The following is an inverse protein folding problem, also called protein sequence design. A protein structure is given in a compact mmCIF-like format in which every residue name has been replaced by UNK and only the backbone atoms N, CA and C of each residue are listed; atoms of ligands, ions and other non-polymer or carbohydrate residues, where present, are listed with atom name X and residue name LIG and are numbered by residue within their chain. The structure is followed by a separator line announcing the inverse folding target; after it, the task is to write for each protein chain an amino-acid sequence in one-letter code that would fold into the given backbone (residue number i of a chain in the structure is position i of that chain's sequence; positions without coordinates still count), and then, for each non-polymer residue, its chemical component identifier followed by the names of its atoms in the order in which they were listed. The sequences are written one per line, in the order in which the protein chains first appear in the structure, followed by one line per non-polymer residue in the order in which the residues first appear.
data_IF_311794575298
#
_entry.id   IF_311794575298
#
_cell.length_a   1.000
_cell.length_b   1.000
_cell.length_c   1.000
_cell.angle_alpha   90.00
_cell.angle_beta   90.00
_cell.angle_gamma   90.00
#
_symmetry.space_group_name_H-M   'P 1'
#
loop_
_entity.id
_entity.type
_entity.pdbx_description
1 polymer ?
#
# COMPACT_ATOMS: atom_id res chain seq x y z
N UNK A 1 -49.42 -12.47 3.25
CA UNK A 1 -50.28 -12.16 4.57
C UNK A 1 -50.96 -11.32 4.43
N UNK A 2 -52.42 -11.55 4.20
CA UNK A 2 -53.40 -10.34 4.40
C UNK A 2 -53.61 -9.56 5.08
N UNK A 3 -53.02 -8.13 5.47
CA UNK A 3 -52.87 -7.13 5.87
C UNK A 3 -54.71 -7.13 6.52
N UNK A 4 -54.75 -7.14 7.53
CA UNK A 4 -55.69 -6.56 8.78
C UNK A 4 -56.68 -5.69 8.26
N UNK A 5 -56.19 -4.61 7.28
CA UNK A 5 -57.10 -3.61 7.42
C UNK A 5 -58.28 -3.37 6.28
N UNK A 6 -58.17 -4.61 5.39
CA UNK A 6 -59.16 -4.92 4.21
C UNK A 6 -60.54 -5.37 4.73
N UNK A 7 -60.38 -6.07 6.10
CA UNK A 7 -61.38 -6.54 6.89
C UNK A 7 -62.17 -5.56 7.43
N UNK A 8 -61.79 -4.56 7.83
CA UNK A 8 -62.52 -3.40 8.42
C UNK A 8 -63.18 -2.50 7.92
N UNK A 9 -62.87 -2.17 6.67
CA UNK A 9 -63.76 -1.38 5.43
C UNK A 9 -64.76 -2.05 4.93
N UNK A 10 -64.81 -3.51 5.17
CA UNK A 10 -65.95 -3.75 4.28
C UNK A 10 -66.49 -4.24 5.53
N UNK A 11 -66.88 -4.13 6.54
CA UNK A 11 -67.81 -3.90 8.15
C UNK A 11 -68.43 -3.01 7.59
N UNK A 12 -67.31 -1.75 7.85
CA UNK A 12 -67.74 0.10 7.24
C UNK A 12 -69.39 0.02 6.57
N UNK A 13 -68.49 0.08 5.41
CA UNK A 13 -69.69 -0.09 3.99
C UNK A 13 -71.28 -0.62 4.54
N UNK A 14 -70.93 -2.39 5.12
CA UNK A 14 -72.07 -2.87 5.53
C UNK A 14 -73.37 -2.12 6.80
N UNK A 15 -72.46 -1.36 7.36
CA UNK A 15 -73.37 -0.99 8.33
C UNK A 15 -74.45 0.25 8.20
N UNK A 16 -73.49 1.38 6.34
CA UNK A 16 -73.75 2.17 6.24
C UNK A 16 -75.32 1.78 4.82
N UNK A 17 -75.06 0.77 4.79
CA UNK A 17 -76.15 -0.17 3.73
C UNK A 17 -77.61 -0.70 4.62
N UNK A 18 -77.16 -0.84 5.93
CA UNK A 18 -78.46 -0.94 6.93
C UNK A 18 -78.93 -0.07 7.41
N UNK A 19 -78.46 1.46 7.57
CA UNK A 19 -78.81 2.39 8.60
C UNK A 19 -79.47 3.60 7.58
N UNK A 20 -79.78 2.93 6.30
CA UNK A 20 -80.85 3.48 5.16
C UNK A 20 -82.38 2.88 5.83
N UNK A 21 -82.53 2.68 7.22
CA UNK A 21 -84.20 2.82 7.90
C UNK A 21 -84.90 3.88 7.65
N UNK A 22 -86.20 3.20 7.32
CA UNK A 22 -87.06 4.43 6.70
C UNK A 22 -87.42 5.25 7.73
N UNK A 23 -87.73 6.29 7.07
CA UNK A 23 -88.18 7.49 8.23
C UNK A 23 -89.98 7.03 8.85
N UNK A 24 -90.08 6.73 9.53
CA UNK A 24 -91.49 6.32 9.91
C UNK A 24 -92.10 7.37 9.95
N UNK A 25 -93.49 6.69 9.29
CA UNK A 25 -94.56 7.54 8.83
C UNK A 25 -95.59 7.98 9.62
N UNK A 26 -96.03 9.33 9.85
CA UNK A 26 -96.50 9.79 10.87
C UNK A 26 -98.41 9.36 11.02
N UNK A 27 -98.46 8.42 12.07
CA UNK A 27 -100.15 7.50 11.94
C UNK A 27 -100.61 8.41 12.66
N UNK A 28 -101.73 9.31 11.55
CA UNK A 28 -102.81 9.93 11.95
C UNK A 28 -103.93 9.30 12.98
N UNK A 29 -103.78 9.57 13.85
CA UNK A 29 -104.72 9.78 15.00
C UNK A 29 -105.77 10.59 15.44
N UNK A 30 -106.89 10.73 14.80
CA UNK A 30 -107.89 11.53 15.27
C UNK A 30 -108.38 10.63 16.73
N UNK A 31 -108.18 12.04 17.61
CA UNK A 31 -109.56 12.05 18.98
C UNK A 31 -109.57 12.84 19.41
N UNK A 32 -110.58 13.63 19.19
CA UNK A 32 -111.12 15.05 19.85
C UNK A 32 -111.46 14.99 21.71
N UNK A 33 -110.49 15.41 22.27
CA UNK A 33 -110.29 15.39 23.83
C UNK A 33 -111.39 16.87 23.95
N UNK A 34 -112.03 16.96 25.11
CA UNK A 34 -113.05 17.89 25.65
C UNK A 34 -112.56 19.12 26.57
N UNK A 35 -113.02 20.00 26.16
CA UNK A 35 -112.05 21.47 26.86
C UNK A 35 -112.07 21.16 28.56
N UNK A 36 -110.66 21.05 28.25
CA UNK A 36 -110.36 21.32 30.02
C UNK A 36 -110.19 22.66 30.28
N UNK A 37 -110.51 23.03 31.63
CA UNK A 37 -110.56 23.69 32.57
C UNK A 37 -109.41 24.96 32.17
N UNK A 38 -109.67 26.13 31.82
CA UNK A 38 -108.22 27.05 31.22
C UNK A 38 -107.01 27.45 32.35
N UNK A 39 -106.67 26.43 33.61
CA UNK A 39 -106.03 26.62 34.77
C UNK A 39 -105.24 25.52 34.49
N UNK A 40 -105.14 24.28 34.08
CA UNK A 40 -104.67 23.17 33.81
C UNK A 40 -103.68 23.54 32.52
N UNK A 41 -104.46 24.07 31.64
CA UNK A 41 -103.66 24.54 30.14
C UNK A 41 -102.41 25.53 30.00
N UNK A 42 -102.47 26.25 31.32
CA UNK A 42 -101.46 26.97 31.57
C UNK A 42 -100.05 26.72 32.53
N UNK A 43 -99.91 25.56 33.16
CA UNK A 43 -99.34 24.67 33.74
C UNK A 43 -98.70 23.59 32.45
N UNK A 44 -99.35 23.13 31.84
CA UNK A 44 -98.36 22.58 31.13
C UNK A 44 -97.83 23.41 29.75
N UNK A 45 -98.64 24.86 29.84
CA UNK A 45 -97.35 25.34 28.99
C UNK A 45 -96.05 26.15 29.71
N UNK A 46 -96.17 26.00 31.09
CA UNK A 46 -95.07 26.41 31.84
C UNK A 46 -94.03 25.38 32.07
N UNK A 47 -94.52 24.67 31.97
CA UNK A 47 -93.74 22.78 32.20
C UNK A 47 -93.22 22.93 30.11
N UNK A 48 -93.83 22.43 29.57
CA UNK A 48 -93.15 22.56 28.15
C UNK A 48 -91.94 23.84 27.67
N UNK A 49 -92.43 24.95 28.47
CA UNK A 49 -91.18 26.13 28.33
C UNK A 49 -90.30 25.80 29.25
N UNK A 50 -90.51 24.96 30.32
CA UNK A 50 -89.06 24.27 31.40
C UNK A 50 -88.48 23.65 30.64
N UNK A 51 -88.83 22.67 30.24
CA UNK A 51 -88.72 21.05 29.58
C UNK A 51 -87.81 21.58 28.11
N UNK A 52 -88.44 22.79 27.46
CA UNK A 52 -87.74 23.48 26.15
C UNK A 52 -86.51 24.23 26.86
N UNK A 53 -86.23 24.82 27.63
CA UNK A 53 -85.13 25.78 28.22
C UNK A 53 -84.28 24.81 28.37
N UNK A 54 -84.40 23.65 29.40
CA UNK A 54 -83.48 22.68 29.85
C UNK A 54 -82.66 21.90 28.73
N UNK A 55 -83.59 21.18 27.70
CA UNK A 55 -82.85 21.18 26.20
C UNK A 55 -82.11 21.86 25.80
N UNK A 56 -82.75 23.26 25.68
CA UNK A 56 -81.73 24.25 24.98
C UNK A 56 -80.27 24.31 25.71
N UNK A 57 -80.67 24.62 26.75
CA UNK A 57 -79.02 25.04 27.66
C UNK A 57 -78.07 23.06 27.69
N UNK A 58 -78.74 22.30 27.64
CA UNK A 58 -78.01 21.05 27.39
C UNK A 58 -77.42 20.83 25.68
N UNK A 59 -78.22 21.33 25.13
CA UNK A 59 -77.67 21.94 23.76
C UNK A 59 -76.40 22.79 23.64
N UNK A 60 -76.54 24.15 24.84
CA UNK A 60 -75.40 24.78 24.43
C UNK A 60 -74.09 23.66 25.24
N UNK A 61 -74.59 23.10 26.17
CA UNK A 61 -73.31 22.27 27.20
C UNK A 61 -72.85 21.47 26.09
N UNK A 62 -73.24 20.58 24.95
CA UNK A 62 -73.34 19.79 24.69
C UNK A 62 -71.78 20.46 23.27
N UNK A 63 -72.79 21.33 22.46
CA UNK A 63 -71.87 22.11 21.58
C UNK A 63 -70.43 23.13 22.28
N UNK A 64 -70.28 23.04 23.35
CA UNK A 64 -69.51 23.61 23.77
C UNK A 64 -68.25 22.61 24.30
N UNK A 65 -68.89 21.17 24.48
CA UNK A 65 -68.36 19.85 24.72
C UNK A 65 -67.71 19.66 23.34
N UNK A 66 -67.99 19.44 22.00
CA UNK A 66 -68.23 19.46 21.20
C UNK A 66 -67.35 19.96 20.44
N UNK A 67 -66.56 21.38 20.41
CA UNK A 67 -65.80 22.52 20.12
C UNK A 67 -64.74 22.37 21.01
N UNK A 68 -64.77 21.95 22.58
CA UNK A 68 -63.62 21.35 23.36
C UNK A 68 -62.50 20.37 22.39
N UNK A 69 -63.92 19.39 22.51
CA UNK A 69 -63.02 17.64 22.13
C UNK A 69 -62.56 17.96 20.65
N UNK A 70 -63.03 18.86 19.68
CA UNK A 70 -62.44 19.51 18.31
C UNK A 70 -61.55 19.97 18.67
N UNK A 71 -61.15 20.99 19.32
CA UNK A 71 -59.83 21.55 19.12
C UNK A 71 -59.03 20.46 19.71
N UNK A 72 -58.88 19.62 20.76
CA UNK A 72 -58.08 18.73 21.19
C UNK A 72 -57.60 17.96 19.90
N UNK A 73 -58.46 17.39 19.43
CA UNK A 73 -58.40 16.58 18.40
C UNK A 73 -57.19 16.93 17.34
N UNK A 74 -57.96 18.63 17.17
CA UNK A 74 -56.59 19.17 15.82
C UNK A 74 -54.96 19.28 16.88
N UNK A 75 -55.02 19.69 17.73
CA UNK A 75 -53.74 19.72 19.08
C UNK A 75 -53.22 18.39 18.54
N UNK A 76 -53.78 17.70 19.01
CA UNK A 76 -53.47 15.71 18.80
C UNK A 76 -52.99 15.57 17.37
N UNK A 77 -53.47 15.97 16.42
CA UNK A 77 -53.13 15.80 14.99
C UNK A 77 -51.78 16.49 14.42
N UNK A 78 -52.19 17.92 15.24
CA UNK A 78 -50.41 18.89 15.08
C UNK A 78 -49.59 17.95 15.64
N UNK A 79 -49.53 17.51 17.15
CA UNK A 79 -48.45 17.11 17.82
C UNK A 79 -47.97 15.67 17.14
N UNK A 80 -49.20 14.80 16.43
CA UNK A 80 -48.65 13.74 15.81
C UNK A 80 -47.62 13.88 14.24
N UNK A 81 -48.62 15.06 13.40
CA UNK A 81 -47.74 15.72 12.52
C UNK A 81 -45.87 15.81 12.70
N UNK A 82 -46.25 16.69 14.00
CA UNK A 82 -44.58 17.45 14.50
C UNK A 82 -43.83 15.76 15.42
N UNK A 83 -43.88 14.56 15.68
CA UNK A 83 -43.63 13.70 16.09
C UNK A 83 -43.02 12.74 15.00
N UNK A 84 -43.95 12.91 13.70
CA UNK A 84 -43.70 12.22 12.40
C UNK A 84 -42.62 12.75 12.09
N UNK A 85 -42.60 13.69 11.70
CA UNK A 85 -41.68 14.81 11.03
C UNK A 85 -40.11 14.88 11.84
N UNK A 86 -39.83 14.98 13.16
CA UNK A 86 -38.99 14.13 14.02
C UNK A 86 -38.34 13.25 13.59
N UNK A 87 -39.55 12.01 13.54
CA UNK A 87 -38.76 10.57 13.26
C UNK A 87 -38.50 10.84 11.87
N UNK A 88 -38.85 10.80 11.02
CA UNK A 88 -38.48 11.04 9.31
C UNK A 88 -37.03 11.97 9.32
N UNK A 89 -36.71 13.12 10.13
CA UNK A 89 -35.72 13.63 10.10
C UNK A 89 -34.37 12.88 10.76
N UNK A 90 -34.83 12.16 12.05
CA UNK A 90 -33.80 11.10 12.72
C UNK A 90 -33.43 9.76 11.88
N UNK A 91 -35.03 9.53 11.28
CA UNK A 91 -34.55 8.39 9.98
C UNK A 91 -33.41 8.87 9.31
N UNK A 92 -33.36 10.19 8.30
CA UNK A 92 -32.65 10.63 7.29
C UNK A 92 -31.16 10.49 7.95
N UNK A 93 -31.15 11.37 9.43
CA UNK A 93 -29.93 10.99 9.73
C UNK A 93 -29.22 10.18 10.08
N UNK A 94 -29.73 9.33 10.56
CA UNK A 94 -29.30 7.62 10.89
C UNK A 94 -28.84 7.12 9.22
N UNK A 95 -29.71 7.43 8.07
CA UNK A 95 -29.00 6.47 6.99
C UNK A 95 -27.83 7.50 7.11
N UNK A 96 -27.99 8.67 6.80
CA UNK A 96 -26.77 9.92 6.39
C UNK A 96 -25.59 9.58 6.97
N UNK A 97 -25.89 8.40 8.19
CA UNK A 97 -24.50 8.06 9.58
C UNK A 97 -24.25 6.78 8.63
N UNK A 98 -25.29 6.06 8.16
CA UNK A 98 -24.49 5.16 7.77
C UNK A 98 -24.20 4.89 6.55
N UNK A 99 -24.64 5.64 5.42
CA UNK A 99 -23.56 5.83 4.29
C UNK A 99 -22.03 6.29 4.93
N UNK A 100 -21.78 7.30 5.06
CA UNK A 100 -20.69 7.98 6.04
C UNK A 100 -20.16 6.79 6.48
N UNK A 101 -20.37 5.37 7.20
CA UNK A 101 -19.92 4.87 7.55
C UNK A 101 -19.15 3.07 6.47
N UNK A 102 -20.53 3.26 5.58
CA UNK A 102 -20.21 2.46 4.50
C UNK A 102 -18.76 2.96 3.54
N UNK A 103 -18.92 4.10 3.70
CA UNK A 103 -17.98 4.91 2.89
C UNK A 103 -15.97 4.83 3.50
N UNK A 104 -16.63 4.67 4.95
CA UNK A 104 -15.04 4.62 5.63
C UNK A 104 -15.13 3.16 5.85
N UNK A 105 -15.41 2.31 5.51
CA UNK A 105 -15.30 0.97 5.35
C UNK A 105 -14.32 0.83 4.11
N UNK A 106 -14.94 0.97 3.13
CA UNK A 106 -14.18 1.24 2.18
C UNK A 106 -13.05 1.93 1.70
N UNK A 107 -12.72 2.73 2.61
CA UNK A 107 -11.63 3.58 2.32
C UNK A 107 -10.52 3.08 3.23
N UNK A 108 -10.91 2.24 3.95
CA UNK A 108 -10.05 1.14 4.99
C UNK A 108 -9.41 -0.08 4.44
N UNK A 109 -10.73 -1.13 3.59
CA UNK A 109 -10.22 -1.78 3.17
C UNK A 109 -9.15 -1.57 2.00
N UNK A 110 -9.53 -0.55 1.14
CA UNK A 110 -8.79 0.19 -0.10
C UNK A 110 -6.74 0.47 0.54
N UNK A 111 -7.05 0.90 2.16
CA UNK A 111 -5.61 1.27 2.94
C UNK A 111 -4.85 -0.01 2.87
N UNK A 112 -6.07 -1.16 3.29
CA UNK A 112 -5.20 -1.86 3.91
C UNK A 112 -4.78 -3.07 2.46
N UNK A 113 -5.31 -2.85 1.20
CA UNK A 113 -5.21 -3.24 0.40
C UNK A 113 -3.64 -2.80 -0.26
N UNK A 114 -4.05 -1.46 -0.62
CA UNK A 114 -2.56 -0.56 -1.09
C UNK A 114 -1.48 -1.05 0.33
N UNK A 115 -1.25 -1.10 1.23
CA UNK A 115 -0.48 -1.61 2.63
C UNK A 115 -0.04 -2.87 2.08
N UNK A 116 -0.97 -4.16 2.04
CA UNK A 116 -0.53 -5.48 1.57
C UNK A 116 0.47 -5.21 0.06
N UNK A 117 0.12 -4.93 -0.48
CA UNK A 117 0.67 -4.51 -2.24
C UNK A 117 1.72 -3.73 -1.51
N UNK A 118 2.34 -2.43 -1.00
CA UNK A 118 3.89 -1.78 -0.57
C UNK A 118 4.30 -3.19 0.08
N UNK A 119 3.78 -4.15 1.08
CA UNK A 119 4.58 -4.86 1.67
C UNK A 119 5.49 -5.89 1.14
N UNK A 120 3.85 -6.23 -0.46
CA UNK A 120 4.83 -7.33 -1.21
C UNK A 120 6.22 -6.75 -1.95
N UNK A 121 5.79 -5.66 -2.61
CA UNK A 121 7.15 -4.67 -3.02
C UNK A 121 8.10 -4.85 -2.20
N UNK A 122 8.00 -4.48 -0.65
CA UNK A 122 9.52 -4.32 -0.01
C UNK A 122 9.52 -5.91 0.12
N UNK A 123 8.87 -6.90 -0.20
CA UNK A 123 10.03 -8.63 0.13
C UNK A 123 10.67 -9.00 -1.15
N UNK A 124 9.87 -8.12 -2.54
CA UNK A 124 10.45 -8.31 -3.89
C UNK A 124 11.96 -7.89 -3.39
N UNK A 125 11.77 -6.72 -3.36
CA UNK A 125 13.31 -5.60 -3.26
C UNK A 125 14.41 -6.24 -2.47
N UNK A 126 13.48 -6.67 -1.29
CA UNK A 126 14.74 -7.49 -0.22
C UNK A 126 15.37 -8.66 -0.55
N UNK A 127 14.23 -9.60 -1.52
CA UNK A 127 14.53 -10.83 -2.42
C UNK A 127 16.05 -10.72 -3.18
N UNK A 128 15.44 -9.57 -3.85
CA UNK A 128 16.71 -8.64 -5.19
C UNK A 128 17.78 -8.65 -4.54
N UNK A 129 17.81 -7.49 -3.55
CA UNK A 129 18.78 -7.49 -2.53
C UNK A 129 19.91 -8.74 -2.34
N UNK A 130 19.09 -9.51 -1.74
CA UNK A 130 19.57 -10.93 -1.24
C UNK A 130 20.30 -11.73 -1.83
N UNK A 131 19.56 -11.70 -3.24
CA UNK A 131 20.53 -12.12 -4.85
C UNK A 131 21.63 -11.23 -5.14
N UNK A 132 21.75 -10.34 -5.24
CA UNK A 132 23.03 -9.19 -5.62
C UNK A 132 24.08 -9.44 -4.38
N UNK A 133 23.82 -9.82 -3.17
CA UNK A 133 24.67 -10.16 -2.10
C UNK A 133 25.30 -11.14 -1.92
N UNK A 134 24.26 -12.41 -2.94
CA UNK A 134 24.81 -13.83 -3.17
C UNK A 134 25.72 -13.43 -4.43
N UNK A 135 25.30 -12.83 -5.66
CA UNK A 135 26.66 -12.75 -6.84
C UNK A 135 27.52 -12.35 -6.65
N UNK A 136 27.65 -10.83 -5.78
CA UNK A 136 28.45 -10.22 -5.48
C UNK A 136 29.72 -10.72 -4.46
N UNK A 137 29.50 -11.55 -3.47
CA UNK A 137 29.72 -12.83 -2.77
C UNK A 137 30.67 -13.61 -4.03
N UNK A 138 30.33 -14.28 -5.26
CA UNK A 138 30.37 -15.37 -5.63
C UNK A 138 31.51 -14.42 -6.76
N UNK A 139 31.50 -13.42 -7.05
CA UNK A 139 32.37 -12.90 -7.55
C UNK A 139 33.87 -12.48 -6.62
N UNK A 140 33.17 -11.72 -5.62
CA UNK A 140 34.65 -11.89 -4.96
C UNK A 140 35.46 -13.16 -5.14
N UNK A 141 34.74 -13.78 -4.67
CA UNK A 141 35.70 -15.37 -4.69
C UNK A 141 36.08 -15.71 -5.86
N UNK A 142 35.86 -15.70 -6.88
CA UNK A 142 36.04 -15.76 -8.32
C UNK A 142 37.46 -14.71 -8.37
N UNK A 143 37.31 -13.43 -8.13
CA UNK A 143 38.48 -12.76 -8.17
C UNK A 143 39.70 -13.13 -7.58
N UNK A 144 39.40 -13.55 -5.99
CA UNK A 144 40.43 -13.74 -5.80
C UNK A 144 41.12 -15.30 -6.13
N UNK A 145 40.23 -16.17 -6.37
CA UNK A 145 41.06 -17.32 -7.13
C UNK A 145 41.76 -16.86 -8.83
N UNK A 146 41.87 -15.80 -9.00
CA UNK A 146 42.04 -15.47 -10.47
C UNK A 146 43.27 -14.79 -9.89
N UNK A 147 43.21 -13.81 -8.88
CA UNK A 147 44.82 -13.41 -7.99
C UNK A 147 45.85 -13.98 -7.25
N UNK A 148 44.82 -15.53 -7.01
CA UNK A 148 45.87 -16.48 -6.58
C UNK A 148 46.63 -17.18 -7.89
N UNK A 149 46.33 -17.21 -9.14
CA UNK A 149 46.54 -18.01 -10.21
C UNK A 149 47.73 -16.81 -10.58
N UNK A 150 47.95 -16.21 -10.87
CA UNK A 150 48.10 -14.66 -11.38
C UNK A 150 49.29 -14.78 -10.84
N UNK A 151 49.63 -14.82 -9.45
CA UNK A 151 50.48 -14.35 -8.27
C UNK A 151 51.53 -15.91 -8.56
N UNK A 152 51.09 -17.11 -8.50
CA UNK A 152 51.68 -18.66 -9.02
C UNK A 152 52.25 -18.36 -10.82
N UNK A 153 51.21 -17.53 -11.86
CA UNK A 153 52.10 -17.35 -13.20
C UNK A 153 53.16 -16.32 -13.62
N UNK A 154 52.73 -15.38 -12.01
CA UNK A 154 53.96 -14.41 -11.88
C UNK A 154 55.58 -15.12 -11.46
N UNK A 155 55.43 -16.01 -10.48
CA UNK A 155 56.27 -16.64 -9.29
C UNK A 155 57.20 -17.67 -10.60
N UNK A 156 56.25 -18.40 -11.16
CA UNK A 156 56.42 -19.11 -12.91
C UNK A 156 57.54 -18.36 -13.60
N UNK A 157 57.26 -17.21 -14.09
CA UNK A 157 58.09 -16.42 -14.97
C UNK A 157 59.26 -15.53 -14.36
N UNK A 158 58.95 -15.28 -13.42
CA UNK A 158 60.49 -15.07 -12.22
C UNK A 158 61.47 -15.91 -12.22
N UNK A 159 60.90 -17.13 -11.91
CA UNK A 159 61.87 -18.23 -11.55
C UNK A 159 62.48 -18.97 -13.29
N UNK A 160 61.43 -18.57 -13.95
CA UNK A 160 62.18 -19.37 -15.31
C UNK A 160 62.93 -17.87 -15.86
N UNK A 161 62.64 -16.80 -15.64
CA UNK A 161 64.02 -15.92 -15.83
C UNK A 161 65.02 -15.63 -15.04
N UNK A 162 65.20 -16.16 -13.61
CA UNK A 162 66.41 -17.03 -12.90
C UNK A 162 67.10 -17.81 -13.70
N UNK A 163 66.54 -18.98 -14.03
CA UNK A 163 67.28 -20.57 -14.87
C UNK A 163 67.86 -19.51 -16.07
N UNK A 164 67.03 -18.99 -16.65
CA UNK A 164 67.52 -18.61 -17.98
C UNK A 164 69.62 -17.58 -17.59
N UNK A 165 69.08 -16.74 -16.66
CA UNK A 165 70.43 -15.72 -15.95
C UNK A 165 71.27 -16.72 -15.79
N UNK A 166 70.91 -17.84 -14.81
CA UNK A 166 71.89 -19.13 -14.52
C UNK A 166 72.55 -19.94 -15.73
N UNK A 167 71.80 -20.21 -16.81
CA UNK A 167 72.01 -20.79 -17.85
C UNK A 167 73.26 -20.32 -18.24
N UNK A 168 74.20 -21.02 -18.31
CA UNK A 168 75.51 -20.45 -19.45
C UNK A 168 75.63 -20.91 -20.74
N UNK A 169 74.71 -21.67 -21.03
CA UNK A 169 74.45 -21.67 -22.57
C UNK A 169 74.31 -20.34 -23.15
N UNK A 170 72.92 -20.02 -22.19
CA UNK A 170 72.62 -18.47 -22.92
C UNK A 170 73.22 -17.55 -22.69
N UNK A 171 74.15 -17.50 -21.77
CA UNK A 171 75.18 -16.46 -21.78
C UNK A 171 76.11 -16.47 -22.56
N UNK A 172 77.15 -18.05 -22.94
CA UNK A 172 77.75 -17.89 -24.23
C UNK A 172 77.10 -17.69 -25.75
N UNK A 173 76.08 -17.72 -25.56
CA UNK A 173 74.76 -17.64 -26.96
C UNK A 173 74.76 -15.82 -27.28
N UNK A 174 74.69 -15.59 -25.97
CA UNK A 174 74.18 -14.23 -26.23
C UNK A 174 76.02 -13.21 -26.21
N UNK A 175 76.63 -13.66 -25.74
CA UNK A 175 77.99 -13.34 -25.89
C UNK A 175 78.55 -14.05 -27.51
N UNK A 176 78.13 -14.87 -27.58
CA UNK A 176 78.74 -15.27 -29.29
C UNK A 176 78.00 -14.23 -30.05
N UNK A 177 76.66 -14.14 -30.05
CA UNK A 177 75.72 -13.51 -30.96
C UNK A 177 75.41 -11.50 -30.56
N UNK A 178 76.17 -11.22 -29.75
CA UNK A 178 75.97 -9.89 -29.22
C UNK A 178 77.80 -9.35 -29.40
N UNK A 179 79.21 -10.10 -29.59
CA UNK A 179 79.99 -10.00 -30.44
C UNK A 179 79.55 -10.42 -31.45
N UNK A 180 79.63 -11.32 -32.08
CA UNK A 180 79.72 -11.27 -33.65
C UNK A 180 78.32 -10.56 -34.33
N UNK A 181 77.31 -10.09 -33.80
CA UNK A 181 76.13 -9.32 -34.43
C UNK A 181 76.81 -7.54 -34.22
N UNK A 182 77.66 -7.20 -33.17
CA UNK A 182 78.38 -6.31 -33.52
C UNK A 182 79.54 -5.90 -34.36
N UNK A 183 80.25 -7.32 -34.54
CA UNK A 183 81.33 -7.17 -35.38
C UNK A 183 80.42 -7.19 -36.88
N UNK A 184 79.45 -7.74 -37.22
CA UNK A 184 79.42 -7.62 -38.39
C UNK A 184 78.59 -6.36 -39.08
N UNK A 185 77.98 -6.14 -37.61
CA UNK A 185 77.37 -4.23 -38.06
C UNK A 185 78.41 -3.37 -38.17
N UNK A 186 79.43 -3.79 -37.72
CA UNK A 186 80.19 -2.57 -37.90
C UNK A 186 81.23 -3.33 -39.34
N UNK A 187 81.47 -4.27 -39.48
CA UNK A 187 81.60 -4.65 -41.03
C UNK A 187 80.91 -3.81 -42.26
N UNK A 188 79.60 -3.96 -41.72
CA UNK A 188 78.99 -3.57 -42.72
C UNK A 188 78.76 -1.78 -42.65
N UNK A 189 78.67 -1.14 -41.47
CA UNK A 189 79.43 -0.08 -41.38
C UNK A 189 80.61 0.46 -41.87
N UNK A 190 81.80 -0.23 -41.91
CA UNK A 190 83.08 0.01 -42.57
C UNK A 190 82.82 0.59 -44.38
N UNK A 191 81.75 -1.20 -44.68
CA UNK A 191 81.49 -0.92 -46.36
C UNK A 191 81.03 -0.19 -46.65
N UNK A 192 79.88 0.31 -46.02
CA UNK A 192 79.52 1.73 -46.59
C UNK A 192 79.86 2.97 -46.26
N UNK A 193 80.86 3.28 -45.13
CA UNK A 193 81.61 4.66 -45.26
C UNK A 193 82.84 4.48 -46.33
N UNK A 194 83.15 3.28 -46.55
CA UNK A 194 84.48 3.06 -48.32
C UNK A 194 83.86 3.51 -49.50
N UNK A 195 82.27 3.33 -49.01
CA UNK A 195 81.63 4.13 -50.64
C UNK A 195 81.70 5.67 -50.61
N UNK A 196 80.75 6.09 -49.38
CA UNK A 196 80.66 7.43 -49.08
C UNK A 196 82.15 8.25 -48.85
N UNK A 197 83.29 7.97 -48.23
CA UNK A 197 84.37 8.54 -48.24
C UNK A 197 85.46 7.41 -48.19
N UNK A 198 86.04 7.66 -49.66
CA UNK A 198 87.40 6.42 -49.78
C UNK A 198 88.47 6.40 -49.48
N UNK A 199 88.91 7.95 -48.97
CA UNK A 199 89.84 8.28 -48.40
C UNK A 199 89.62 8.62 -46.77
N UNK A 200 88.94 7.66 -46.03
CA UNK A 200 88.71 7.87 -45.06
C UNK A 200 89.25 5.82 -44.67
N UNK A 201 90.19 5.52 -44.62
CA UNK A 201 90.87 3.82 -44.11
C UNK A 201 90.60 3.75 -43.15
N UNK A 202 89.07 3.19 -42.68
CA UNK A 202 88.54 2.38 -41.27
C UNK A 202 89.25 1.14 -41.37
N UNK A 203 90.58 0.51 -42.36
CA UNK A 203 90.51 -0.85 -42.05
C UNK A 203 91.72 -1.11 -40.49
N UNK A 204 91.96 -0.32 -40.35
CA UNK A 204 93.03 -0.32 -39.38
C UNK A 204 92.31 0.02 -37.89
N UNK A 205 91.36 0.28 -38.18
CA UNK A 205 90.28 0.55 -37.12
C UNK A 205 89.77 -0.75 -36.43
N UNK A 206 90.23 -1.09 -35.28
CA UNK A 206 89.55 -2.49 -34.66
C UNK A 206 88.51 -1.76 -33.83
N UNK A 207 87.24 -2.65 -34.09
CA UNK A 207 85.74 -2.31 -32.89
C UNK A 207 86.25 -2.68 -31.92
N UNK A 208 86.36 -1.85 -30.34
CA UNK A 208 86.48 -2.59 -29.39
C UNK A 208 85.13 -2.31 -28.75
N UNK A 209 85.01 -3.65 -28.24
CA UNK A 209 83.84 -3.40 -27.16
C UNK A 209 84.07 -3.33 -26.07
N UNK A 210 83.63 -1.94 -25.22
CA UNK A 210 84.14 -1.62 -24.35
C UNK A 210 83.71 -2.35 -22.99
N UNK A 211 84.11 -3.36 -22.58
CA UNK A 211 83.91 -4.49 -21.68
C UNK A 211 85.09 -3.46 -20.63
N UNK A 212 84.80 -2.34 -20.10
CA UNK A 212 85.61 -1.21 -19.13
C UNK A 212 85.12 -1.46 -18.03
N UNK A 213 84.70 -2.72 -17.14
CA UNK A 213 84.32 -3.38 -15.47
C UNK A 213 84.59 -2.20 -14.98
N UNK A 214 84.86 -0.83 -15.10
CA UNK A 214 85.56 0.15 -14.39
C UNK A 214 84.63 1.76 -14.46
N UNK A 215 83.43 1.56 -14.56
CA UNK A 215 82.56 2.40 -14.44
C UNK A 215 81.55 1.92 -13.76
N UNK A 216 81.37 1.89 -11.99
CA UNK A 216 81.02 1.78 -10.92
C UNK A 216 81.01 3.20 -10.62
N UNK A 217 80.50 4.48 -11.03
CA UNK A 217 80.04 5.95 -10.55
C UNK A 217 79.05 6.31 -11.14
N UNK A 218 78.13 7.20 -10.75
CA UNK A 218 77.29 8.04 -11.50
C UNK A 218 76.65 7.98 -12.28
N UNK A 219 75.58 6.54 -12.35
CA UNK A 219 74.14 6.93 -12.92
C UNK A 219 72.76 6.89 -11.98
N UNK A 220 72.88 6.55 -10.55
CA UNK A 220 71.62 6.39 -9.78
C UNK A 220 70.70 7.68 -10.18
N UNK A 221 71.31 9.24 -10.33
CA UNK A 221 70.86 10.33 -9.93
C UNK A 221 69.63 10.92 -11.30
N UNK A 222 69.86 10.34 -12.40
CA UNK A 222 68.94 10.80 -13.63
C UNK A 222 67.76 10.02 -13.52
N UNK A 223 67.51 8.97 -12.95
CA UNK A 223 66.36 7.46 -13.21
C UNK A 223 65.23 8.44 -12.18
N UNK A 224 65.93 8.93 -10.84
CA UNK A 224 65.13 9.46 -9.93
C UNK A 224 64.52 10.71 -10.06
N UNK A 225 64.97 11.44 -11.24
CA UNK A 225 64.21 12.79 -11.43
C UNK A 225 62.96 12.59 -12.91
N UNK A 226 63.30 11.64 -13.61
CA UNK A 226 61.88 11.28 -14.21
C UNK A 226 60.92 10.42 -13.57
N UNK A 227 61.17 9.81 -11.98
CA UNK A 227 59.83 9.09 -11.40
C UNK A 227 58.97 10.56 -10.83
N UNK A 228 59.78 11.68 -10.39
CA UNK A 228 59.34 12.51 -9.60
C UNK A 228 58.23 13.40 -10.16
N UNK A 229 58.83 13.44 -11.94
CA UNK A 229 57.60 14.49 -12.46
C UNK A 229 56.85 13.66 -12.71
N UNK A 230 56.36 12.45 -12.67
CA UNK A 230 54.85 11.76 -13.38
C UNK A 230 53.97 12.08 -12.06
N UNK A 231 54.74 12.15 -11.01
CA UNK A 231 53.14 12.59 -9.81
C UNK A 231 52.78 13.84 -9.56
N UNK A 232 53.13 14.95 -10.62
CA UNK A 232 53.06 16.17 -10.20
C UNK A 232 51.59 16.16 -11.46
N UNK A 233 51.23 15.52 -12.60
CA UNK A 233 50.48 15.49 -13.84
C UNK A 233 48.54 14.80 -13.46
N UNK A 234 48.53 13.82 -12.31
CA UNK A 234 47.48 12.97 -12.37
C UNK A 234 46.37 13.72 -11.29
N UNK A 235 46.45 14.64 -11.10
CA UNK A 235 45.33 15.18 -10.34
C UNK A 235 45.00 16.91 -10.82
N UNK A 236 44.25 17.13 -11.42
CA UNK A 236 43.31 17.74 -12.19
C UNK A 236 42.48 17.61 -13.55
N UNK A 237 41.33 16.98 -12.80
CA UNK A 237 40.08 17.26 -14.24
C UNK A 237 38.70 16.68 -13.61
N UNK A 238 38.56 17.42 -12.10
CA UNK A 238 37.04 17.83 -12.03
C UNK A 238 36.81 18.47 -13.27
N UNK A 239 35.68 17.92 -14.02
CA UNK A 239 35.21 18.74 -15.44
C UNK A 239 33.61 18.11 -15.06
N UNK A 240 33.05 19.00 -14.77
CA UNK A 240 31.71 19.53 -14.36
C UNK A 240 31.60 19.85 -16.03
N UNK A 241 30.54 18.84 -16.72
CA UNK A 241 29.63 19.01 -17.95
C UNK A 241 28.49 18.82 -17.27
N UNK A 242 27.55 19.50 -17.18
CA UNK A 242 26.70 20.01 -17.49
C UNK A 242 25.05 19.42 -18.03
N UNK A 243 24.04 19.76 -16.39
CA UNK A 243 22.72 20.01 -17.65
C UNK A 243 21.96 19.66 -18.88
N UNK A 244 21.24 18.38 -18.49
CA UNK A 244 20.19 18.54 -20.19
C UNK A 244 18.93 18.50 -18.98
N UNK A 245 18.59 19.41 -18.81
CA UNK A 245 16.84 19.82 -18.40
C UNK A 245 15.93 19.18 -19.24
N UNK A 246 14.74 19.12 -18.84
CA UNK A 246 13.57 19.15 -20.10
C UNK A 246 12.81 17.69 -19.78
N UNK A 247 11.76 17.35 -19.03
CA UNK A 247 11.26 16.04 -18.67
C UNK A 247 10.29 15.78 -17.99
N UNK A 248 9.27 16.84 -17.60
CA UNK A 248 7.93 17.12 -16.78
C UNK A 248 7.16 16.36 -16.59
N UNK A 249 6.66 15.60 -15.44
CA UNK A 249 5.64 15.69 -14.86
C UNK A 249 5.81 15.10 -13.63
N UNK A 250 4.87 15.61 -12.66
CA UNK A 250 4.21 15.26 -11.14
C UNK A 250 4.84 14.26 -10.21
N UNK A 251 5.47 15.06 -9.83
CA UNK A 251 5.16 14.46 -8.09
C UNK A 251 4.92 15.56 -7.16
N UNK A 252 3.70 15.70 -6.60
CA UNK A 252 3.79 16.48 -5.69
C UNK A 252 3.06 15.89 -4.37
N UNK A 253 4.43 16.16 -3.56
CA UNK A 253 4.92 15.77 -1.81
C UNK A 253 5.14 16.99 -1.17
N UNK A 254 4.02 17.69 -0.71
CA UNK A 254 3.65 18.66 -0.12
C UNK A 254 4.53 18.14 1.72
N UNK A 255 5.90 18.14 1.69
CA UNK A 255 6.42 17.70 3.10
C UNK A 255 6.23 19.40 3.95
N UNK A 256 5.04 19.18 5.08
CA UNK A 256 5.27 20.38 5.61
C UNK A 256 5.89 19.77 6.80
N UNK A 257 6.78 20.64 7.69
CA UNK A 257 7.55 20.55 8.89
C UNK A 257 6.69 19.72 10.23
N UNK A 258 6.24 18.88 10.84
CA UNK A 258 5.66 18.76 12.09
C UNK A 258 6.26 18.54 13.40
N UNK A 259 6.56 19.49 14.46
CA UNK A 259 7.56 19.31 15.53
C UNK A 259 7.44 17.78 16.28
N UNK A 260 8.53 17.60 16.77
CA UNK A 260 8.58 16.36 17.67
C UNK A 260 7.76 16.71 18.99
N UNK A 261 7.00 16.67 19.25
CA UNK A 261 6.13 16.57 20.40
C UNK A 261 6.53 15.27 21.40
N UNK A 262 7.45 15.46 22.54
CA UNK A 262 7.70 14.33 23.25
C UNK A 262 6.66 14.45 23.98
N UNK A 263 5.89 13.96 24.41
CA UNK A 263 4.84 13.69 25.16
C UNK A 263 4.67 12.86 25.93
N UNK A 264 5.79 12.47 27.52
CA UNK A 264 6.01 11.71 28.40
C UNK A 264 4.54 11.39 28.40
N UNK A 265 4.29 10.39 28.84
CA UNK A 265 3.19 9.36 29.76
C UNK A 265 4.10 8.56 30.93
N UNK A 266 3.07 8.71 32.14
CA UNK A 266 3.90 8.24 33.13
C UNK A 266 2.75 6.99 33.33
N UNK A 267 3.46 5.84 33.85
CA UNK A 267 2.79 4.52 34.58
C UNK A 267 1.87 4.65 35.39
N UNK A 268 1.65 3.46 35.74
CA UNK A 268 0.50 2.98 36.48
C UNK A 268 -1.26 2.82 35.86
N UNK A 269 -1.77 1.71 36.00
CA UNK A 269 -1.78 0.66 37.05
C UNK A 269 -2.10 -1.17 36.47
N UNK A 270 -2.27 -1.76 37.02
CA UNK A 270 -2.89 -3.03 37.31
C UNK A 270 -4.48 -2.77 36.98
N UNK A 271 -4.90 -3.47 35.58
CA UNK A 271 -6.64 -3.84 36.21
C UNK A 271 -6.73 -5.14 35.50
N UNK A 272 -7.52 -6.08 36.16
CA UNK A 272 -7.61 -7.39 36.60
C UNK A 272 -8.49 -8.18 35.57
N UNK A 273 -8.26 -9.43 34.97
CA UNK A 273 -8.95 -9.89 33.68
C UNK A 273 -10.62 -9.94 34.09
N UNK A 274 -11.18 -9.05 33.34
CA UNK A 274 -12.36 -9.41 33.50
C UNK A 274 -13.28 -10.55 33.12
N UNK A 275 -13.71 -11.65 33.87
CA UNK A 275 -14.94 -12.16 33.72
C UNK A 275 -16.77 -11.87 33.61
N UNK A 276 -16.41 -11.75 32.13
CA UNK A 276 -18.03 -11.79 32.31
C UNK A 276 -19.15 -12.55 31.60
N UNK A 277 -19.64 -13.73 32.31
CA UNK A 277 -19.91 -14.55 32.33
C UNK A 277 -21.65 -13.91 31.28
N UNK A 278 -22.07 -15.53 30.23
CA UNK A 278 -23.27 -15.60 29.95
C UNK A 278 -24.28 -14.47 28.96
N UNK A 279 -24.72 -14.82 27.73
CA UNK A 279 -25.82 -14.83 27.25
C UNK A 279 -25.45 -15.05 25.94
N UNK A 280 -26.12 -16.48 25.76
CA UNK A 280 -26.86 -16.29 23.94
C UNK A 280 -26.60 -18.04 23.81
N UNK A 281 -27.08 -19.03 24.05
CA UNK A 281 -27.63 -19.97 23.14
C UNK A 281 -28.14 -20.50 22.36
N UNK A 282 -27.46 -20.24 20.87
CA UNK A 282 -27.85 -20.79 19.82
C UNK A 282 -27.41 -22.99 19.50
N UNK A 283 -28.19 -23.33 19.15
CA UNK A 283 -27.78 -24.98 18.94
C UNK A 283 -27.46 -24.93 17.20
N UNK A 284 -25.86 -24.28 17.63
CA UNK A 284 -25.27 -24.92 16.36
C UNK A 284 -25.08 -26.70 15.80
N UNK A 285 -25.88 -26.78 14.80
CA UNK A 285 -26.20 -28.61 14.66
C UNK A 285 -23.90 -28.77 14.67
N UNK A 286 -24.13 -30.27 15.18
CA UNK A 286 -23.17 -31.01 15.33
C UNK A 286 -22.61 -31.14 14.15
N UNK A 287 -21.73 -30.70 13.26
CA UNK A 287 -20.64 -31.30 11.84
C UNK A 287 -19.82 -31.42 12.60
N UNK A 288 -19.76 -32.92 12.44
CA UNK A 288 -18.34 -33.93 12.84
C UNK A 288 -17.14 -32.72 12.51
N UNK A 289 -15.64 -33.24 12.55
CA UNK A 289 -14.85 -33.07 12.06
C UNK A 289 -13.88 -33.74 10.91
N UNK A 290 -14.20 -33.87 9.54
CA UNK A 290 -14.21 -33.62 8.61
C UNK A 290 -12.18 -34.18 8.83
N UNK A 291 -12.09 -35.69 9.47
CA UNK A 291 -11.09 -35.91 9.22
C UNK A 291 -10.26 -35.66 8.01
N UNK A 292 -9.05 -34.85 7.62
CA UNK A 292 -8.28 -35.62 6.35
C UNK A 292 -7.34 -36.06 6.46
N UNK A 293 -7.71 -37.63 5.97
CA UNK A 293 -6.55 -38.42 5.64
C UNK A 293 -5.94 -38.10 4.39
N UNK A 294 -4.60 -37.60 5.45
CA UNK A 294 -3.21 -37.41 3.96
C UNK A 294 -2.93 -38.93 3.70
N UNK A 295 -3.28 -39.53 2.76
CA UNK A 295 -2.78 -40.35 2.27
C UNK A 295 -1.48 -40.25 2.38
N UNK A 296 -0.38 -40.93 2.31
CA UNK A 296 0.73 -41.60 2.06
C UNK A 296 1.12 -42.05 0.97
N UNK A 297 1.58 -41.27 -0.62
CA UNK A 297 1.69 -41.94 -1.36
C UNK A 297 3.25 -42.51 -1.07
N UNK A 298 3.11 -43.82 -1.13
CA UNK A 298 4.24 -45.04 -0.78
C UNK A 298 4.88 -44.56 -2.66
N UNK A 299 5.52 -43.73 -3.24
CA UNK A 299 6.32 -43.54 -4.28
C UNK A 299 7.51 -45.11 -4.53
N UNK A 300 6.46 -46.67 -4.96
CA UNK A 300 7.39 -47.45 -5.46
C UNK A 300 8.70 -47.17 -5.88
N UNK A 301 10.11 -47.80 -4.91
CA UNK A 301 11.17 -48.16 -5.74
C UNK A 301 11.37 -49.53 -6.09
N UNK A 302 10.56 -49.81 -7.71
CA UNK A 302 10.58 -51.28 -7.84
C UNK A 302 11.67 -51.42 -8.82
N UNK A 303 12.61 -52.06 -8.95
CA UNK A 303 13.98 -52.72 -9.68
C UNK A 303 13.48 -52.63 -10.93
N UNK A 304 14.89 -52.25 -11.96
CA UNK A 304 14.88 -52.54 -13.35
C UNK A 304 16.54 -53.09 -13.57
N UNK A 305 16.64 -54.30 -13.31
CA UNK A 305 17.69 -54.84 -14.06
C UNK A 305 17.60 -55.47 -14.86
N UNK A 306 18.79 -54.77 -15.49
CA UNK A 306 18.61 -55.88 -17.72
C UNK A 306 20.44 -56.11 -17.69
N UNK A 307 20.37 -56.49 -18.64
CA UNK A 307 21.51 -57.38 -18.58
C UNK A 307 22.98 -57.07 -19.12
#
# INVERSE_FOLDING_TARGET
MPTSNTSLFSRLKKREAEAGGAIPKPRKKAKSAAPSAPAEHIHEIDTLVFIASECQEESRRLYGQLESAKKKVAELEAALAEAEARREATEAERLALADVLEEERAAHTLARSKLRASEARLAEARSEAAGHKYEGGVLCLKVEQLEVREKRALERAENAVELFKESEEFRDMLEEETVDGFLWGFENFRRQMAWYCPQLDLSGIRPRMGLSDEVEAEVPAIIAAEEALAEAEGGMAEGELAETEAGTADRATSEAPFEEVVEEVPGATDEAPIEVAEGGLGPAPAEDPQIIAIDDLEGDTGAAAGP
#
